data_IF_132306372228
#
_entry.id   IF_132306372228
#
_cell.length_a   1.000
_cell.length_b   1.000
_cell.length_c   1.000
_cell.angle_alpha   90.00
_cell.angle_beta   90.00
_cell.angle_gamma   90.00
#
_symmetry.space_group_name_H-M   'P 1'
#
loop_
_entity.id
_entity.type
_entity.pdbx_description
1 polymer ?
#
# COMPACT_ATOMS: atom_id res chain seq x y z
N UNK A 1 -14.02 -5.42 -8.52
CA UNK A 1 -13.81 -6.47 -7.62
C UNK A 1 -12.36 -6.44 -7.66
N UNK A 2 -11.65 -6.80 -6.47
CA UNK A 2 -10.66 -6.75 -5.38
C UNK A 2 -9.58 -7.29 -6.41
N UNK A 3 -9.98 -8.72 -6.82
CA UNK A 3 -9.05 -9.82 -7.69
C UNK A 3 -8.03 -9.23 -9.05
N UNK A 4 -9.47 -8.65 -9.55
CA UNK A 4 -8.96 -7.78 -10.75
C UNK A 4 -8.01 -6.93 -11.10
N UNK A 5 -8.36 -6.40 -9.91
CA UNK A 5 -7.04 -4.88 -9.27
C UNK A 5 -5.89 -5.26 -9.42
N UNK A 6 -5.69 -6.58 -8.39
CA UNK A 6 -4.79 -6.81 -8.05
C UNK A 6 -4.15 -8.11 -9.11
N UNK A 7 -4.40 -8.68 -10.24
CA UNK A 7 -4.22 -9.18 -11.11
C UNK A 7 -3.74 -8.16 -12.06
N UNK A 8 -4.11 -7.32 -12.45
CA UNK A 8 -4.07 -5.83 -13.15
C UNK A 8 -2.42 -5.64 -13.15
N UNK A 9 -2.63 -5.36 -11.41
CA UNK A 9 -1.31 -4.50 -10.52
C UNK A 9 -0.22 -5.97 -11.51
N UNK A 10 0.29 -7.04 -11.36
CA UNK A 10 1.07 -7.95 -11.64
C UNK A 10 1.18 -8.17 -12.93
N UNK A 11 0.28 -7.59 -13.80
CA UNK A 11 0.55 -7.94 -15.59
C UNK A 11 1.87 -7.03 -16.04
N UNK A 12 1.03 -5.07 -15.03
CA UNK A 12 1.90 -3.88 -15.12
C UNK A 12 3.63 -4.36 -14.42
N UNK A 13 3.08 -4.89 -13.44
CA UNK A 13 5.09 -5.66 -12.89
C UNK A 13 5.89 -6.54 -13.76
N UNK A 14 5.03 -7.49 -14.30
CA UNK A 14 5.44 -8.99 -14.52
C UNK A 14 5.96 -7.90 -16.63
N UNK A 15 5.57 -7.06 -16.99
CA UNK A 15 5.57 -6.54 -18.09
C UNK A 15 6.22 -5.16 -18.41
N UNK A 16 6.73 -4.78 -17.14
CA UNK A 16 7.06 -3.24 -16.96
C UNK A 16 6.34 -2.20 -17.78
N UNK A 17 5.06 -2.04 -18.16
CA UNK A 17 4.02 -1.32 -18.86
C UNK A 17 3.84 -0.24 -18.61
N UNK A 18 4.25 0.27 -17.49
CA UNK A 18 3.42 1.59 -16.67
C UNK A 18 4.70 2.62 -16.57
N UNK A 19 4.41 3.19 -16.95
CA UNK A 19 5.48 4.52 -17.18
C UNK A 19 5.90 5.12 -15.67
N UNK A 20 5.24 4.83 -15.06
CA UNK A 20 5.14 5.53 -13.76
C UNK A 20 4.65 4.41 -12.44
N UNK A 21 5.14 3.88 -11.45
CA UNK A 21 5.07 2.97 -10.14
C UNK A 21 4.58 3.96 -8.63
N UNK A 22 3.98 3.42 -8.14
CA UNK A 22 3.96 3.98 -6.50
C UNK A 22 3.79 2.82 -5.63
N UNK A 23 4.96 2.85 -5.31
CA UNK A 23 4.91 1.33 -3.97
C UNK A 23 3.91 2.52 -3.05
N UNK A 24 2.64 1.45 -2.28
CA UNK A 24 1.97 1.73 -1.27
C UNK A 24 2.47 0.59 -0.33
N UNK A 25 2.81 1.05 0.69
CA UNK A 25 3.33 -0.02 1.81
C UNK A 25 3.07 0.29 3.20
N UNK A 26 2.87 -0.19 4.29
CA UNK A 26 2.71 -0.54 5.84
C UNK A 26 4.08 -0.66 5.96
N UNK A 27 3.94 -0.57 7.58
CA UNK A 27 5.29 -0.79 8.46
C UNK A 27 5.77 -2.39 8.22
N UNK A 28 7.27 -2.60 8.69
CA UNK A 28 7.90 -4.01 8.88
C UNK A 28 6.94 -5.03 9.73
N UNK A 29 5.80 -4.64 10.49
CA UNK A 29 5.36 -5.74 11.47
C UNK A 29 4.50 -6.53 10.67
N UNK A 30 3.90 -5.57 9.46
CA UNK A 30 2.81 -5.95 8.22
C UNK A 30 2.13 -7.24 8.74
N UNK A 31 1.25 -6.06 9.85
CA UNK A 31 0.31 -6.60 10.20
C UNK A 31 -0.99 -6.62 9.75
N UNK A 32 -2.78 -7.18 10.25
CA UNK A 32 -3.63 -6.74 9.13
C UNK A 32 -3.63 -5.71 8.93
N UNK A 33 -3.68 -4.58 10.07
CA UNK A 33 -3.39 -2.79 9.95
C UNK A 33 -3.11 -2.36 8.50
N UNK A 34 -1.25 -2.71 8.43
CA UNK A 34 -0.76 -2.37 7.21
C UNK A 34 -1.11 -2.66 5.75
N UNK A 35 -1.41 -4.26 5.70
CA UNK A 35 -2.05 -4.71 4.87
C UNK A 35 -3.31 -4.43 4.50
N UNK A 36 -3.91 -4.50 5.05
CA UNK A 36 -5.16 -3.64 4.31
C UNK A 36 -5.56 -2.38 4.20
N UNK A 37 -4.64 -1.53 5.03
CA UNK A 37 -4.49 -0.10 4.51
C UNK A 37 -4.08 0.09 3.35
N UNK A 38 -2.59 -0.53 3.03
CA UNK A 38 -1.89 -0.32 1.85
C UNK A 38 -2.85 -0.86 0.34
N UNK A 39 -3.19 -2.29 0.46
CA UNK A 39 -4.55 -2.52 -0.77
C UNK A 39 -5.52 -2.03 -0.80
N UNK A 40 -6.16 -1.11 0.42
CA UNK A 40 -7.20 -0.15 -0.03
C UNK A 40 -6.61 1.18 -0.17
N UNK A 41 -5.29 1.91 -0.23
CA UNK A 41 -5.06 2.85 -0.34
C UNK A 41 -4.59 2.67 -1.45
N UNK A 42 -4.17 2.01 -2.07
CA UNK A 42 -3.56 1.10 -3.37
C UNK A 42 -5.05 1.04 -4.41
N UNK A 43 -5.83 0.53 -4.38
CA UNK A 43 -6.96 0.53 -4.79
C UNK A 43 -7.74 1.63 -5.05
N UNK A 44 -7.95 2.58 -3.99
CA UNK A 44 -8.42 3.69 -4.17
C UNK A 44 -7.45 4.54 -4.90
N UNK A 45 -6.29 5.23 -4.85
CA UNK A 45 -5.54 5.21 -6.15
C UNK A 45 -5.86 5.37 -7.44
N UNK A 46 -6.21 3.88 -7.66
CA UNK A 46 -5.93 3.10 -9.10
C UNK A 46 -7.28 3.77 -9.24
N UNK A 47 -8.63 3.64 -8.82
CA UNK A 47 -9.78 4.06 -9.34
C UNK A 47 -9.58 6.01 -9.30
N UNK A 48 -8.71 6.27 -8.24
CA UNK A 48 -8.78 7.95 -8.88
C UNK A 48 -8.12 7.94 -10.17
N UNK A 49 -7.13 7.24 -10.48
CA UNK A 49 -6.33 7.05 -11.67
C UNK A 49 -6.97 7.26 -13.45
N UNK A 50 -7.17 8.30 -13.47
CA UNK A 50 -7.73 8.55 -14.62
C UNK A 50 -7.03 8.51 -16.02
N UNK A 51 -5.55 7.82 -15.61
CA UNK A 51 -4.61 7.53 -16.84
C UNK A 51 -3.89 6.47 -16.64
N UNK A 52 -4.21 5.50 -17.58
CA UNK A 52 -3.36 4.25 -17.32
C UNK A 52 -2.22 4.16 -17.07
N UNK A 53 -0.93 5.10 -17.32
CA UNK A 53 0.60 5.33 -17.20
C UNK A 53 0.75 5.25 -15.85
N UNK A 54 0.15 5.31 -14.45
CA UNK A 54 0.32 5.01 -13.11
C UNK A 54 -0.41 3.53 -12.57
N UNK A 55 0.81 2.52 -12.19
CA UNK A 55 0.40 1.53 -11.05
C UNK A 55 0.96 2.25 -10.05
N UNK A 56 0.28 1.87 -9.00
CA UNK A 56 -0.42 1.57 -7.56
C UNK A 56 -0.18 -0.13 -7.23
N UNK A 57 1.12 0.24 -6.52
CA UNK A 57 1.35 -1.49 -6.21
C UNK A 57 1.11 -1.54 -4.64
N UNK A 58 0.17 -2.40 -3.93
CA UNK A 58 0.30 -2.84 -2.56
C UNK A 58 1.12 -3.89 -2.05
N UNK A 59 2.12 -3.31 -1.23
CA UNK A 59 3.34 -4.30 -0.69
C UNK A 59 2.76 -4.36 0.31
N UNK A 60 3.36 -5.86 0.99
CA UNK A 60 3.69 -6.09 2.03
C UNK A 60 5.10 -6.16 2.89
N UNK A 61 5.55 -5.45 3.52
CA UNK A 61 6.69 -5.19 3.58
C UNK A 61 7.78 -6.12 4.60
N UNK A 62 7.60 -7.04 4.37
CA UNK A 62 8.02 -8.21 4.60
C UNK A 62 8.43 -9.08 2.71
N UNK A 63 9.53 -10.44 3.18
CA UNK A 63 9.42 -11.31 2.50
C UNK A 63 8.14 -12.74 2.49
N UNK A 64 8.27 -12.62 1.43
CA UNK A 64 7.07 -13.96 0.79
C UNK A 64 6.59 -14.92 2.16
N UNK A 65 7.81 -15.72 2.52
CA UNK A 65 8.05 -16.88 3.58
C UNK A 65 7.56 -16.53 5.14
N UNK A 66 7.81 -15.25 5.29
CA UNK A 66 7.08 -14.51 6.16
C UNK A 66 5.90 -14.39 6.87
N UNK A 67 5.35 -14.43 5.71
CA UNK A 67 3.56 -14.15 5.62
C UNK A 67 2.74 -14.79 6.17
N UNK A 68 3.67 -16.34 6.54
CA UNK A 68 2.59 -17.34 7.46
C UNK A 68 2.48 -17.13 8.89
N UNK A 69 3.76 -16.35 8.97
CA UNK A 69 3.81 -15.79 10.57
C UNK A 69 3.07 -14.98 11.12
N UNK A 70 1.93 -14.36 10.35
CA UNK A 70 0.96 -13.27 10.50
C UNK A 70 0.35 -14.06 10.89
N UNK A 71 -0.27 -14.91 11.69
CA UNK A 71 -1.32 -15.64 11.63
C UNK A 71 -2.77 -14.83 11.33
N UNK A 72 -3.09 -13.77 12.15
CA UNK A 72 -4.66 -13.04 11.59
C UNK A 72 -4.00 -12.33 10.29
N UNK A 73 -3.07 -11.79 9.94
CA UNK A 73 -3.61 -11.23 8.91
C UNK A 73 -4.00 -12.05 7.52
N UNK A 74 -3.11 -13.47 7.83
CA UNK A 74 -3.02 -14.49 6.71
C UNK A 74 -5.15 -15.27 6.88
N UNK A 75 -5.11 -15.32 8.01
CA UNK A 75 -6.60 -15.94 8.42
C UNK A 75 -7.74 -15.22 7.70
N UNK A 76 -7.22 -13.45 7.83
CA UNK A 76 -8.45 -12.42 7.37
C UNK A 76 -7.99 -12.93 5.54
N UNK A 77 -7.30 -12.30 4.88
CA UNK A 77 -6.75 -12.64 3.37
C UNK A 77 -7.42 -14.14 3.35
N UNK A 78 -7.58 -15.04 3.66
CA UNK A 78 -8.11 -16.40 3.33
C UNK A 78 -9.23 -15.66 3.37
N UNK A 79 -9.96 -15.68 4.22
CA UNK A 79 -11.80 -15.36 4.48
C UNK A 79 -12.11 -14.55 2.96
N UNK A 80 -11.06 -13.76 2.59
CA UNK A 80 -11.65 -12.83 1.60
C UNK A 80 -11.00 -13.82 0.27
N UNK A 81 -10.49 -14.70 0.55
CA UNK A 81 -10.03 -15.28 -0.92
C UNK A 81 -8.96 -14.86 -1.74
N UNK A 82 -7.81 -14.23 -0.58
CA UNK A 82 -6.97 -13.51 -1.24
C UNK A 82 -5.37 -14.89 -1.01
N UNK A 83 -4.73 -15.15 -1.96
CA UNK A 83 -3.77 -15.44 -1.56
C UNK A 83 -2.82 -15.36 -1.35
N UNK A 84 -1.43 -15.64 -0.96
CA UNK A 84 -0.37 -15.18 -0.08
C UNK A 84 0.15 -14.63 -2.01
N UNK A 85 0.20 -15.56 -2.89
CA UNK A 85 0.75 -15.56 -4.34
C UNK A 85 -0.22 -14.50 -5.16
N UNK A 86 -1.12 -13.75 -4.73
CA UNK A 86 -2.01 -12.56 -5.19
C UNK A 86 -1.63 -11.31 -4.28
N UNK A 87 -0.86 -11.41 -3.82
CA UNK A 87 0.24 -10.27 -3.29
C UNK A 87 1.39 -9.84 -3.68
N UNK A 88 1.92 -8.73 -3.17
CA UNK A 88 3.29 -8.45 -3.37
C UNK A 88 3.77 -8.03 -2.31
N UNK A 89 5.62 -8.52 -2.31
CA UNK A 89 6.34 -8.67 -0.84
C UNK A 89 7.69 -8.21 -1.87
N UNK A 90 8.35 -8.14 -0.22
CA UNK A 90 10.33 -7.93 -1.13
C UNK A 90 10.21 -8.97 -1.76
N UNK A 91 11.25 -8.97 -2.63
CA UNK A 91 11.81 -9.74 -3.63
C UNK A 91 11.08 -9.38 -5.47
N UNK A 92 9.86 -8.96 -5.21
CA UNK A 92 8.92 -8.46 -6.41
C UNK A 92 9.35 -6.87 -6.30
N UNK A 93 9.51 -6.35 -5.32
CA UNK A 93 9.74 -4.76 -5.62
C UNK A 93 11.36 -4.62 -5.86
N UNK A 94 12.09 -5.11 -5.66
CA UNK A 94 13.77 -5.30 -5.93
C UNK A 94 13.81 -5.19 -7.42
N UNK A 95 13.22 -6.07 -7.96
CA UNK A 95 13.28 -6.33 -9.21
C UNK A 95 12.95 -4.95 -10.20
N UNK A 96 11.74 -4.76 -9.50
CA UNK A 96 11.35 -3.35 -10.36
C UNK A 96 11.96 -2.35 -10.19
N UNK A 97 12.35 -1.65 -8.74
CA UNK A 97 13.35 -1.06 -8.30
C UNK A 97 14.60 -0.99 -9.17
N UNK A 98 15.20 -2.82 -9.67
CA UNK A 98 16.48 -2.41 -10.41
C UNK A 98 16.25 -2.45 -11.86
N UNK A 99 14.74 -2.55 -12.56
CA UNK A 99 14.92 -2.65 -14.01
C UNK A 99 13.90 -1.24 -14.35
N UNK A 100 13.33 -0.30 -13.65
CA UNK A 100 13.19 0.57 -13.24
C UNK A 100 13.69 1.85 -12.64
N UNK A 101 14.14 2.89 -13.21
CA UNK A 101 14.79 3.87 -12.73
C UNK A 101 14.00 4.53 -11.81
N UNK A 102 14.83 4.86 -10.79
CA UNK A 102 14.19 5.44 -9.35
C UNK A 102 13.23 6.73 -9.59
N UNK A 103 13.65 7.41 -10.32
CA UNK A 103 12.91 8.43 -10.58
C UNK A 103 11.46 8.32 -11.31
N UNK A 104 11.36 7.62 -11.67
CA UNK A 104 10.29 6.77 -11.97
C UNK A 104 8.92 6.10 -10.99
N UNK A 105 9.56 5.68 -10.00
CA UNK A 105 9.50 5.27 -8.54
C UNK A 105 9.17 5.79 -7.49
N UNK A 106 7.61 6.19 -6.90
CA UNK A 106 7.38 7.46 -6.07
C UNK A 106 6.60 5.81 -4.69
N UNK A 107 6.70 6.31 -3.30
CA UNK A 107 6.39 6.07 -2.38
C UNK A 107 5.21 6.84 -1.51
N UNK A 108 4.17 5.63 -1.29
CA UNK A 108 3.16 6.26 -0.24
C UNK A 108 3.60 5.22 1.24
N UNK A 109 3.20 5.81 2.41
CA UNK A 109 3.77 5.22 3.68
C UNK A 109 2.28 4.89 4.31
N UNK A 110 1.67 3.97 4.67
CA UNK A 110 0.48 3.97 5.31
C UNK A 110 0.89 2.90 6.86
N UNK A 111 0.02 3.52 7.72
CA UNK A 111 0.29 2.90 9.18
C UNK A 111 1.59 2.83 9.57
N UNK A 112 2.58 4.10 9.29
CA UNK A 112 4.06 4.54 9.92
C UNK A 112 4.08 5.95 9.17
N UNK A 113 4.87 6.98 9.39
CA UNK A 113 5.24 7.97 8.86
C UNK A 113 6.65 8.33 8.92
N UNK A 114 7.48 6.94 9.68
CA UNK A 114 8.65 7.08 9.49
C UNK A 114 9.58 6.01 8.73
N UNK A 115 10.48 6.57 7.38
CA UNK A 115 11.21 5.61 6.95
C UNK A 115 12.47 5.26 8.02
N UNK A 116 12.90 4.26 8.07
CA UNK A 116 13.88 3.61 8.72
C UNK A 116 15.08 3.23 7.66
N UNK A 117 16.09 3.93 8.19
CA UNK A 117 16.96 4.06 7.20
C UNK A 117 17.90 2.83 5.99
N UNK A 118 17.27 1.56 6.80
CA UNK A 118 17.83 0.42 6.39
C UNK A 118 16.84 0.23 5.26
N UNK A 119 15.52 0.80 5.08
CA UNK A 119 14.26 0.40 4.65
C UNK A 119 15.21 -0.10 2.92
N UNK A 120 14.68 -1.28 2.17
CA UNK A 120 14.86 -1.02 0.62
C UNK A 120 14.35 0.52 -0.21
N UNK A 121 13.30 1.06 0.50
CA UNK A 121 12.76 1.91 0.11
C UNK A 121 12.84 3.71 0.05
N UNK A 122 14.24 3.67 0.93
CA UNK A 122 14.99 4.43 1.54
C UNK A 122 15.02 6.02 0.34
N UNK A 123 15.74 5.61 -0.79
CA UNK A 123 15.84 6.76 -1.55
C UNK A 123 14.88 6.95 -2.38
N UNK A 124 13.24 6.40 -1.78
CA UNK A 124 11.88 7.11 -2.98
C UNK A 124 11.26 7.71 -2.45
N UNK A 125 10.96 9.04 -3.35
CA UNK A 125 10.05 10.06 -3.13
C UNK A 125 8.89 9.75 -2.11
N UNK A 126 8.76 9.92 -1.38
CA UNK A 126 7.50 9.82 -0.54
C UNK A 126 6.21 10.88 -0.94
N UNK A 127 4.97 10.72 -1.51
CA UNK A 127 4.18 10.97 -1.91
C UNK A 127 3.09 11.42 -1.02
N UNK A 128 2.50 10.59 -0.60
CA UNK A 128 1.51 10.00 0.48
C UNK A 128 1.83 9.52 2.02
N UNK A 129 1.28 10.19 3.18
CA UNK A 129 1.39 9.56 4.18
C UNK A 129 0.33 9.26 4.69
N UNK A 130 -0.25 8.58 5.31
CA UNK A 130 -1.62 8.23 5.95
C UNK A 130 -1.07 7.10 7.09
N UNK A 131 -1.34 8.02 8.13
CA UNK A 131 -1.14 7.28 9.94
C UNK A 131 -1.12 7.43 10.80
N UNK A 132 -1.84 6.59 12.19
CA UNK A 132 -2.34 6.80 13.20
C UNK A 132 -1.29 6.60 14.47
N UNK A 133 -0.28 6.83 14.22
CA UNK A 133 0.91 6.92 15.29
C UNK A 133 1.15 8.48 15.55
N UNK A 134 1.60 9.16 16.51
CA UNK A 134 1.86 9.80 17.38
C UNK A 134 3.30 10.64 16.22
N UNK A 135 3.25 11.64 16.19
CA UNK A 135 4.07 12.23 15.41
C UNK A 135 5.05 12.48 16.67
N UNK A 136 6.55 12.55 16.68
CA UNK A 136 7.64 12.87 17.06
C UNK A 136 7.57 15.02 16.91
N UNK A 137 7.82 15.19 18.26
CA UNK A 137 7.72 16.77 18.32
C UNK A 137 8.76 17.46 16.94
N UNK A 138 10.26 16.65 16.61
CA UNK A 138 10.74 17.27 16.09
C UNK A 138 10.22 16.38 14.39
N UNK A 139 9.17 16.05 14.05
CA UNK A 139 8.79 15.39 12.89
C UNK A 139 8.75 15.98 11.85
N UNK A 140 9.76 16.31 10.59
CA UNK A 140 9.52 17.23 9.30
C UNK A 140 8.81 16.59 8.14
N UNK A 141 7.60 16.60 7.93
CA UNK A 141 6.76 15.93 6.64
C UNK A 141 7.82 15.99 5.89
N UNK A 142 8.18 14.99 4.48
CA UNK A 142 8.82 15.51 3.15
C UNK A 142 8.43 16.37 2.59
N UNK A 143 9.02 16.78 2.16
CA UNK A 143 8.84 18.19 1.01
C UNK A 143 8.08 17.53 -0.22
N UNK A 144 8.15 16.15 -0.74
CA UNK A 144 7.39 15.78 -1.55
C UNK A 144 6.47 14.92 -1.54
N UNK A 145 5.88 15.11 -0.07
CA UNK A 145 4.29 14.74 0.24
C UNK A 145 3.65 15.67 0.13
N UNK A 146 2.59 14.83 -0.77
CA UNK A 146 1.19 15.87 -1.41
C UNK A 146 -0.11 15.51 -0.11
N UNK A 147 -0.14 14.74 -0.09
CA UNK A 147 -1.45 14.66 1.11
C UNK A 147 -0.64 13.34 2.48
N UNK A 148 -0.62 14.39 3.36
CA UNK A 148 -0.29 13.87 4.54
C UNK A 148 -1.87 14.00 5.35
N UNK A 149 -2.40 12.49 5.65
CA UNK A 149 -3.21 12.55 7.18
C UNK A 149 -2.44 11.64 8.63
N UNK A 150 -1.96 12.08 9.44
CA UNK A 150 -1.46 11.81 10.40
C UNK A 150 -2.69 12.13 11.68
N UNK A 151 -3.71 11.15 12.08
CA UNK A 151 -4.97 11.36 13.06
C UNK A 151 -4.55 10.51 14.39
N UNK A 152 -5.10 10.84 15.84
CA UNK A 152 -5.04 10.21 16.57
C UNK A 152 -5.97 9.32 16.93
N UNK A 153 -5.97 7.85 16.22
CA UNK A 153 -7.11 6.81 15.82
C UNK A 153 -6.77 5.54 16.26
N UNK A 154 -7.79 4.73 16.55
CA UNK A 154 -7.39 3.54 17.53
C UNK A 154 -6.68 2.45 16.31
N UNK A 155 -7.05 2.93 14.62
CA UNK A 155 -6.26 2.15 13.69
C UNK A 155 -6.55 2.40 12.38
N UNK A 156 -4.92 2.94 11.58
CA UNK A 156 -5.16 3.13 10.20
C UNK A 156 -6.24 2.95 9.33
N UNK A 157 -6.48 1.74 9.52
CA UNK A 157 -7.72 1.67 8.64
C UNK A 157 -9.04 2.37 8.68
N UNK A 158 -8.85 2.89 9.97
CA UNK A 158 -10.32 3.58 10.16
C UNK A 158 -10.16 5.20 9.27
N UNK A 159 -8.37 5.11 9.30
CA UNK A 159 -8.63 6.93 8.39
C UNK A 159 -8.88 6.31 6.63
N UNK A 160 -8.08 5.31 6.81
CA UNK A 160 -8.22 5.28 5.07
C UNK A 160 -9.59 4.42 4.92
N UNK A 161 -10.21 3.68 5.43
CA UNK A 161 -11.73 3.33 5.39
C UNK A 161 -12.73 5.02 4.98
N UNK A 162 -12.35 6.17 5.69
CA UNK A 162 -12.89 7.67 5.54
C UNK A 162 -12.52 8.33 4.61
N UNK A 163 -11.56 7.99 3.65
CA UNK A 163 -10.88 8.04 2.37
C UNK A 163 -11.64 7.48 1.33
N UNK A 164 -11.72 5.93 1.60
CA UNK A 164 -12.16 5.23 0.49
C UNK A 164 -13.71 5.76 0.61
N UNK A 165 -14.58 5.46 1.36
CA UNK A 165 -16.00 5.90 1.93
C UNK A 165 -16.36 7.66 1.40
N UNK A 166 -15.20 8.48 1.38
CA UNK A 166 -15.49 10.30 0.71
C UNK A 166 -15.05 10.04 -0.83
N UNK A 167 -14.43 9.07 -1.47
CA UNK A 167 -13.90 8.99 -2.36
C UNK A 167 -14.56 8.21 -3.58
N UNK A 168 -14.79 7.36 -3.41
CA UNK A 168 -15.91 6.41 -3.69
C UNK A 168 -17.08 6.07 -3.46
N UNK A 169 -18.26 5.92 -4.56
CA UNK A 169 -19.16 5.44 -4.24
C UNK A 169 -19.24 4.18 -3.94
N UNK A 170 -20.19 3.72 -3.22
CA UNK A 170 -20.39 2.15 -2.20
C UNK A 170 -19.92 1.15 -3.06
N UNK A 171 -20.71 1.28 -4.31
CA UNK A 171 -21.01 0.04 -5.38
C UNK A 171 -19.25 -0.17 -6.20
N UNK A 172 -18.79 0.87 -6.00
CA UNK A 172 -17.40 1.31 -6.39
C UNK A 172 -16.47 0.30 -5.36
N UNK A 173 -16.66 0.08 -4.01
CA UNK A 173 -15.69 -0.08 -3.18
C UNK A 173 -15.71 -1.80 -2.94
N UNK A 174 -15.04 -2.74 -3.30
CA UNK A 174 -14.86 -4.24 -2.96
C UNK A 174 -15.63 -4.62 -1.56
N UNK A 175 -16.04 -5.45 -1.65
CA UNK A 175 -16.45 -6.46 -0.40
C UNK A 175 -15.39 -6.75 0.61
N UNK A 176 -14.64 -7.38 -0.20
CA UNK A 176 -13.16 -7.69 0.34
C UNK A 176 -12.21 -6.66 1.42
N UNK A 177 -12.26 -5.51 0.59
CA UNK A 177 -12.07 -4.16 1.23
C UNK A 177 -12.80 -4.29 2.76
N UNK A 178 -13.78 -4.07 2.60
CA UNK A 178 -14.59 -3.56 3.58
C UNK A 178 -14.48 -4.85 4.35
N UNK A 179 -13.97 -5.91 4.04
CA UNK A 179 -13.97 -7.15 5.39
C UNK A 179 -12.25 -6.72 5.94
N UNK A 180 -11.78 -6.68 5.13
CA UNK A 180 -9.97 -5.86 5.73
C UNK A 180 -9.68 -5.15 6.59
N UNK A 181 -10.51 -4.03 6.10
CA UNK A 181 -10.70 -2.50 6.97
C UNK A 181 -11.71 -2.75 8.09
N UNK A 182 -12.27 -3.88 8.19
CA UNK A 182 -13.13 -3.95 9.57
C UNK A 182 -12.63 -4.78 11.10
#
# INVERSE_FOLDING_TARGET
MLASFLRKVFDNLEAFSAKKYVIVTGNEACDLDSIACATAFAYLKHQEAKNENTCYIPVCNIPLEDMPLRTEATHWLNACRITPKSLFYHGNVEKLLEETAKKNVDLVLVDHHEQASTTIFKDLQITDIIDHHPLSPDYVRPQTCNFFRVERVGSCASIVTDELTKRLSRDQIPIELCQLLY
#
